data_IF_572108600534
#
_entry.id   IF_572108600534
#
_cell.length_a   1.000
_cell.length_b   1.000
_cell.length_c   1.000
_cell.angle_alpha   90.00
_cell.angle_beta   90.00
_cell.angle_gamma   90.00
#
_symmetry.space_group_name_H-M   'P 1'
#
loop_
_entity.id
_entity.type
_entity.pdbx_description
1 polymer ?
#
# COMPACT_ATOMS: atom_id res chain seq x y z
N UNK A 1 -33.16 -70.17 4.40
CA UNK A 1 -33.27 -69.35 3.47
C UNK A 1 -32.89 -68.08 3.87
N UNK A 2 -31.18 -67.69 3.04
CA UNK A 2 -29.97 -67.24 3.48
C UNK A 2 -30.05 -66.09 3.94
N UNK A 3 -29.40 -65.59 5.14
CA UNK A 3 -29.74 -64.37 5.71
C UNK A 3 -27.88 -64.46 5.62
N UNK A 4 -27.32 -62.91 4.54
CA UNK A 4 -26.30 -62.67 4.06
C UNK A 4 -25.99 -61.16 4.92
N UNK A 5 -25.15 -61.47 6.13
CA UNK A 5 -24.96 -60.10 6.77
C UNK A 5 -23.38 -59.33 6.08
N UNK A 6 -23.30 -57.97 5.60
CA UNK A 6 -22.48 -57.62 5.09
C UNK A 6 -21.72 -56.74 6.34
N UNK A 7 -21.02 -57.69 6.66
CA UNK A 7 -20.02 -56.84 7.75
C UNK A 7 -19.20 -55.74 7.01
N UNK A 8 -19.30 -54.03 7.53
CA UNK A 8 -18.71 -52.97 6.93
C UNK A 8 -17.38 -52.95 7.49
N UNK A 9 -16.05 -52.45 6.98
CA UNK A 9 -14.74 -52.51 7.55
C UNK A 9 -14.84 -51.43 8.61
N UNK A 10 -13.83 -51.97 9.54
CA UNK A 10 -13.69 -51.59 10.70
C UNK A 10 -12.95 -50.47 10.68
N UNK A 11 -13.23 -49.48 11.17
CA UNK A 11 -12.27 -48.02 11.52
C UNK A 11 -11.18 -48.43 12.51
N UNK A 12 -9.77 -48.86 11.92
CA UNK A 12 -8.97 -49.25 13.18
C UNK A 12 -8.60 -47.49 13.27
N UNK A 13 -8.25 -47.63 14.91
CA UNK A 13 -8.00 -46.25 15.84
C UNK A 13 -6.30 -46.33 15.95
N UNK A 14 -6.41 -45.07 15.35
CA UNK A 14 -4.56 -45.04 15.58
C UNK A 14 -4.21 -45.56 16.71
N UNK A 15 -3.17 -46.02 16.37
CA UNK A 15 -2.12 -46.36 17.80
C UNK A 15 -1.44 -45.05 18.56
N UNK A 16 -1.57 -45.78 19.70
CA UNK A 16 -0.52 -44.22 20.45
C UNK A 16 1.02 -43.78 19.49
N UNK A 17 1.56 -45.09 19.17
CA UNK A 17 2.41 -44.25 18.49
C UNK A 17 2.73 -43.47 17.03
N UNK A 18 1.31 -43.94 16.17
CA UNK A 18 0.94 -42.63 15.33
C UNK A 18 0.38 -40.98 15.77
N UNK A 19 0.34 -41.00 16.94
CA UNK A 19 0.23 -39.81 17.42
C UNK A 19 1.47 -39.09 17.89
N UNK A 20 1.76 -40.12 18.15
CA UNK A 20 3.80 -39.05 19.01
C UNK A 20 4.32 -38.87 17.32
N UNK A 21 4.40 -39.32 16.69
CA UNK A 21 5.42 -39.33 14.91
C UNK A 21 4.29 -38.17 14.31
N UNK A 22 3.24 -37.84 14.28
CA UNK A 22 2.07 -36.51 13.99
C UNK A 22 2.49 -35.31 14.67
N UNK A 23 2.46 -35.47 16.29
CA UNK A 23 3.18 -34.60 17.07
C UNK A 23 4.29 -34.08 16.59
N UNK A 24 5.37 -35.18 16.58
CA UNK A 24 6.61 -34.79 16.49
C UNK A 24 7.27 -34.02 14.33
N UNK A 25 6.64 -34.18 13.92
CA UNK A 25 6.37 -34.17 12.55
C UNK A 25 5.42 -32.29 12.72
N UNK A 26 4.47 -32.18 13.56
CA UNK A 26 3.96 -30.74 13.36
C UNK A 26 5.33 -30.11 14.07
N UNK A 27 5.60 -30.29 15.15
CA UNK A 27 6.77 -29.52 15.83
C UNK A 27 7.72 -29.46 15.02
N UNK A 28 8.56 -30.03 13.90
CA UNK A 28 9.13 -30.30 12.95
C UNK A 28 9.24 -28.73 12.29
N UNK A 29 7.94 -29.13 11.62
CA UNK A 29 7.45 -28.27 10.52
C UNK A 29 7.41 -26.61 11.00
N UNK A 30 6.25 -26.71 12.19
CA UNK A 30 6.73 -25.44 13.34
C UNK A 30 7.88 -24.86 13.82
N UNK A 31 8.58 -25.62 13.96
CA UNK A 31 10.20 -25.24 14.23
C UNK A 31 11.21 -24.83 12.93
N UNK A 32 10.95 -25.84 12.25
CA UNK A 32 11.93 -25.72 11.14
C UNK A 32 10.93 -24.44 10.37
N UNK A 33 10.07 -23.57 10.32
CA UNK A 33 9.55 -22.37 9.69
C UNK A 33 9.80 -21.57 10.70
N UNK A 34 9.70 -21.54 12.13
CA UNK A 34 10.40 -19.93 12.97
C UNK A 34 11.78 -20.59 12.74
N UNK A 35 13.05 -21.20 12.78
CA UNK A 35 13.55 -20.94 12.68
C UNK A 35 14.65 -20.55 11.32
N UNK A 36 13.73 -20.51 10.44
CA UNK A 36 13.84 -20.31 8.62
C UNK A 36 13.26 -18.54 9.14
N UNK A 37 12.55 -18.23 9.82
CA UNK A 37 12.46 -16.96 10.03
C UNK A 37 13.31 -16.24 10.94
N UNK A 38 14.33 -16.72 11.66
CA UNK A 38 14.90 -16.02 12.48
C UNK A 38 16.57 -16.36 11.83
N UNK A 39 16.81 -17.23 11.09
CA UNK A 39 17.96 -17.13 10.55
C UNK A 39 18.68 -16.84 9.12
N UNK A 40 17.88 -16.06 8.56
CA UNK A 40 17.66 -15.17 7.39
C UNK A 40 18.28 -13.70 7.92
N UNK A 41 19.12 -13.75 8.89
CA UNK A 41 19.83 -12.48 9.61
C UNK A 41 21.10 -12.25 9.26
N UNK A 42 20.89 -11.86 7.19
CA UNK A 42 22.15 -11.23 6.90
C UNK A 42 21.94 -9.75 6.06
N UNK A 43 22.97 -9.16 6.90
CA UNK A 43 22.74 -7.50 6.31
C UNK A 43 22.67 -7.33 5.21
N UNK A 44 21.54 -7.56 4.40
CA UNK A 44 21.10 -7.01 3.39
C UNK A 44 20.31 -5.76 3.54
N UNK A 45 20.71 -4.65 4.30
CA UNK A 45 20.11 -3.41 4.64
C UNK A 45 19.69 -2.76 3.62
N UNK A 46 18.34 -2.88 2.88
CA UNK A 46 17.49 -1.59 2.04
C UNK A 46 16.23 -1.94 1.43
N UNK A 47 15.79 -3.01 1.11
CA UNK A 47 14.76 -3.22 0.54
C UNK A 47 13.47 -3.50 0.67
N UNK A 48 14.07 -5.09 1.16
CA UNK A 48 12.48 -5.92 2.23
C UNK A 48 11.81 -5.14 3.22
N UNK A 49 12.66 -4.53 4.32
CA UNK A 49 12.33 -3.80 5.72
C UNK A 49 10.77 -3.00 5.39
N UNK A 50 10.48 -2.48 4.09
CA UNK A 50 9.04 -1.63 4.27
C UNK A 50 7.71 -1.95 3.71
N UNK A 51 7.79 -3.39 3.39
CA UNK A 51 6.37 -3.89 3.49
C UNK A 51 5.77 -4.07 4.92
N UNK A 52 6.72 -4.75 5.95
CA UNK A 52 6.29 -5.74 6.90
C UNK A 52 5.73 -4.71 8.04
N UNK A 53 5.08 -3.83 7.90
CA UNK A 53 4.56 -2.92 8.75
C UNK A 53 3.39 -2.37 8.42
N UNK A 54 2.53 -2.78 7.68
CA UNK A 54 1.03 -2.09 6.83
C UNK A 54 0.21 -3.00 7.26
N UNK A 55 -0.99 -2.51 7.62
CA UNK A 55 -2.22 -3.86 7.60
C UNK A 55 -2.44 -3.36 6.32
N UNK A 56 -2.58 -4.80 5.77
CA UNK A 56 -3.48 -4.84 4.36
C UNK A 56 -2.26 -6.20 3.78
N UNK A 57 -2.58 -6.12 2.77
CA UNK A 57 -2.25 -7.06 1.38
C UNK A 57 -1.70 -6.58 0.16
N UNK A 58 -0.64 -7.35 -0.01
CA UNK A 58 -0.19 -6.84 -1.42
C UNK A 58 -0.70 -6.94 -2.44
N UNK A 59 -1.98 -7.83 -2.20
CA UNK A 59 -2.36 -8.80 -3.63
C UNK A 59 -1.90 -8.98 -4.47
N UNK A 60 -1.19 -9.31 -4.44
CA UNK A 60 0.24 -9.98 -5.14
C UNK A 60 0.97 -9.06 -5.72
N UNK A 61 0.98 -8.03 -6.01
CA UNK A 61 1.55 -6.64 -6.51
C UNK A 61 3.31 -7.15 -6.35
N UNK A 62 4.01 -6.76 -6.75
CA UNK A 62 5.78 -7.19 -7.16
C UNK A 62 6.46 -5.62 -6.46
N UNK A 63 7.39 -5.67 -5.33
CA UNK A 63 7.41 -4.59 -4.57
C UNK A 63 8.41 -3.42 -6.07
N UNK A 64 8.74 -2.31 -6.19
CA UNK A 64 9.44 -1.80 -6.37
C UNK A 64 10.65 -1.75 -6.12
N UNK A 65 12.23 -2.86 -6.20
CA UNK A 65 13.08 -2.71 -5.63
C UNK A 65 14.28 -1.95 -6.45
N UNK A 66 13.76 -0.38 -7.24
CA UNK A 66 14.77 -0.03 -8.34
C UNK A 66 15.66 0.94 -7.41
N UNK A 67 16.53 0.92 -7.72
CA UNK A 67 17.14 1.91 -6.87
C UNK A 67 16.86 3.88 -7.25
N UNK A 68 16.60 4.11 -5.77
CA UNK A 68 15.50 5.29 -6.21
C UNK A 68 16.48 6.78 -6.50
N UNK A 69 16.56 7.73 -6.94
CA UNK A 69 16.99 9.12 -6.86
C UNK A 69 16.65 9.89 -5.81
N UNK A 70 17.57 10.55 -4.88
CA UNK A 70 17.69 11.23 -3.79
C UNK A 70 16.68 12.33 -4.00
N UNK A 71 15.74 12.04 -3.06
CA UNK A 71 14.45 13.53 -3.35
C UNK A 71 15.27 14.83 -3.24
N UNK A 72 15.22 15.97 -3.70
CA UNK A 72 15.40 17.24 -3.26
C UNK A 72 15.02 17.64 -1.75
N UNK A 73 15.73 18.47 -1.33
CA UNK A 73 15.07 18.75 0.37
C UNK A 73 13.97 19.51 0.33
N UNK A 74 13.36 19.28 1.45
CA UNK A 74 12.16 20.42 1.76
C UNK A 74 12.20 21.54 1.48
N UNK A 75 11.58 22.12 0.68
CA UNK A 75 11.50 24.25 1.07
C UNK A 75 11.39 24.18 2.46
N UNK A 76 11.93 25.11 2.49
CA UNK A 76 12.17 26.19 4.04
C UNK A 76 11.75 27.35 3.79
N UNK A 77 10.50 28.19 4.16
CA UNK A 77 10.09 27.34 5.25
C UNK A 77 8.50 26.38 4.59
N UNK A 78 8.30 25.79 5.13
CA UNK A 78 7.06 24.68 4.42
C UNK A 78 6.06 25.76 3.63
N UNK A 79 6.01 25.29 2.57
CA UNK A 79 4.77 25.82 1.85
C UNK A 79 3.46 25.17 2.17
N UNK A 80 2.55 25.71 2.08
CA UNK A 80 0.94 24.75 2.29
C UNK A 80 0.91 24.00 0.78
N UNK A 81 0.04 22.98 0.26
CA UNK A 81 -0.34 22.28 -0.86
C UNK A 81 -0.83 23.28 -1.87
N UNK A 82 -1.55 23.98 -1.81
CA UNK A 82 -2.21 25.19 -2.34
C UNK A 82 -0.58 26.10 -3.35
N UNK A 83 0.14 26.50 -2.56
CA UNK A 83 1.16 27.64 -3.08
C UNK A 83 1.72 26.57 -3.87
N UNK A 84 2.40 25.28 -3.31
CA UNK A 84 3.37 24.19 -3.99
C UNK A 84 2.53 23.59 -5.20
N UNK A 85 1.28 23.43 -5.57
CA UNK A 85 0.53 23.00 -6.39
C UNK A 85 0.82 23.74 -7.63
N UNK A 86 0.22 24.91 -7.47
CA UNK A 86 0.48 26.59 -8.10
C UNK A 86 2.20 26.77 -8.95
N UNK A 87 2.79 26.43 -7.94
CA UNK A 87 4.08 26.47 -8.47
C UNK A 87 4.59 25.10 -9.00
N UNK A 88 4.29 23.93 -9.51
CA UNK A 88 4.44 23.04 -9.97
C UNK A 88 3.39 22.79 -11.52
N UNK A 89 2.68 23.64 -11.48
CA UNK A 89 1.36 24.14 -12.75
C UNK A 89 0.70 22.50 -12.21
N UNK A 90 0.10 22.10 -10.81
CA UNK A 90 -0.22 20.94 -10.70
C UNK A 90 -1.78 21.59 -10.28
N UNK A 91 -2.67 20.28 -10.55
CA UNK A 91 -4.52 21.02 -9.56
C UNK A 91 -4.37 20.12 -8.79
N UNK A 92 -4.57 21.14 -7.60
CA UNK A 92 -5.30 20.29 -6.64
C UNK A 92 -6.90 20.78 -6.19
N UNK A 93 -7.11 19.45 -5.84
CA UNK A 93 -8.98 19.80 -5.52
C UNK A 93 -9.03 18.68 -4.04
N UNK A 94 -9.94 19.53 -3.41
CA UNK A 94 -9.54 18.97 -1.98
C UNK A 94 -11.28 19.32 -1.75
N UNK A 95 -12.15 18.10 -0.37
CA UNK A 95 -13.50 18.32 -0.21
C UNK A 95 -14.31 18.25 -1.66
N UNK A 96 -13.62 16.85 -2.33
CA UNK A 96 -14.70 16.20 -3.08
C UNK A 96 -15.64 15.75 -2.44
N UNK A 97 -16.96 15.50 -3.26
CA UNK A 97 -17.58 14.90 -2.54
C UNK A 97 -17.70 13.57 -2.44
N UNK A 98 -17.99 13.03 -1.45
CA UNK A 98 -17.77 11.33 -0.67
C UNK A 98 -18.80 10.39 -1.45
N UNK A 99 -18.02 9.65 -2.36
CA UNK A 99 -18.59 8.88 -3.45
C UNK A 99 -19.27 7.39 -2.87
N UNK A 100 -18.88 7.11 -1.56
CA UNK A 100 -19.59 6.08 -1.05
C UNK A 100 -18.24 5.54 0.35
N UNK A 101 -18.83 4.47 1.24
CA UNK A 101 -17.97 3.41 1.62
C UNK A 101 -18.36 1.92 2.17
N UNK A 102 -18.87 1.88 1.03
CA UNK A 102 -19.26 0.02 1.83
C UNK A 102 -18.38 -0.85 1.08
N UNK A 103 -18.04 -1.72 2.17
CA UNK A 103 -17.38 -2.71 1.89
C UNK A 103 -17.68 -3.93 1.04
N UNK A 104 -17.19 -3.63 -0.18
CA UNK A 104 -17.20 -5.01 -0.98
C UNK A 104 -16.62 -6.46 -1.15
N UNK A 105 -16.94 -7.34 -1.73
CA UNK A 105 -16.26 -8.18 -1.79
C UNK A 105 -15.60 -8.85 -3.17
N UNK A 106 -14.70 -9.38 -3.36
CA UNK A 106 -14.39 -9.51 -4.87
C UNK A 106 -15.39 -10.35 -6.12
N UNK A 107 -16.44 -10.12 -5.48
CA UNK A 107 -17.82 -11.00 -6.39
C UNK A 107 -18.51 -9.96 -6.63
N UNK A 108 -18.17 -8.38 -6.06
CA UNK A 108 -19.28 -7.61 -6.31
C UNK A 108 -18.76 -6.96 -7.60
N UNK A 109 -19.72 -6.23 -8.38
CA UNK A 109 -19.66 -5.68 -9.56
C UNK A 109 -18.24 -4.27 -8.74
N UNK A 110 -17.55 -4.29 -10.00
CA UNK A 110 -16.26 -3.21 -9.52
C UNK A 110 -16.97 -1.71 -9.55
N UNK A 111 -16.90 -0.87 -8.37
CA UNK A 111 -17.81 0.45 -8.23
C UNK A 111 -17.02 1.36 -9.03
N UNK A 112 -17.81 2.07 -9.82
CA UNK A 112 -17.36 3.50 -11.09
C UNK A 112 -17.13 4.61 -9.74
N UNK A 113 -16.09 5.43 -10.30
CA UNK A 113 -15.63 6.55 -9.33
C UNK A 113 -15.60 7.48 -10.09
N UNK A 114 -15.93 8.44 -9.64
CA UNK A 114 -16.01 10.24 -10.26
C UNK A 114 -14.85 10.46 -10.72
N UNK A 115 -13.95 10.20 -9.66
CA UNK A 115 -12.50 10.89 -10.35
C UNK A 115 -11.77 9.70 -10.52
N UNK A 116 -10.02 10.07 -11.53
CA UNK A 116 -9.19 9.10 -12.29
C UNK A 116 -7.79 10.19 -12.07
N UNK A 117 -7.25 9.51 -10.82
CA UNK A 117 -7.67 8.11 -9.63
C UNK A 117 -8.67 8.64 -8.94
N UNK A 118 -9.38 7.51 -8.37
CA UNK A 118 -10.24 7.35 -7.35
C UNK A 118 -9.66 8.41 -5.82
N UNK A 119 -11.04 9.11 -5.07
CA UNK A 119 -10.37 9.60 -3.92
C UNK A 119 -11.19 9.41 -2.69
N UNK A 120 -12.30 8.56 -3.24
CA UNK A 120 -13.41 8.30 -1.69
C UNK A 120 -14.11 6.61 -2.96
N UNK A 121 -15.50 6.14 -2.66
CA UNK A 121 -16.57 5.08 -3.13
C UNK A 121 -16.28 3.73 -2.20
N UNK A 122 -17.28 3.15 -2.59
CA UNK A 122 -17.36 1.81 -2.03
C UNK A 122 -16.11 1.09 -2.84
N UNK A 123 -15.59 -0.22 -1.53
CA UNK A 123 -14.26 -0.43 -1.91
C UNK A 123 -13.99 -1.60 -1.53
N UNK A 124 -12.97 -2.52 -1.86
CA UNK A 124 -12.71 -4.06 -1.39
C UNK A 124 -12.30 -4.01 0.72
N UNK A 125 -13.47 -4.46 1.28
CA UNK A 125 -13.74 -4.92 2.86
C UNK A 125 -12.42 -5.50 2.93
N UNK A 126 -11.74 -5.32 4.38
CA UNK A 126 -10.76 -6.06 5.36
C UNK A 126 -10.88 -7.88 4.44
N UNK A 127 -9.62 -8.04 4.74
CA UNK A 127 -8.63 -7.71 4.58
C UNK A 127 -7.44 -6.86 3.80
N UNK A 128 -8.09 -6.76 2.55
CA UNK A 128 -7.64 -6.48 0.96
C UNK A 128 -7.31 -5.33 0.82
N UNK A 129 -7.12 -4.44 1.77
CA UNK A 129 -6.91 -3.10 1.63
C UNK A 129 -5.60 -3.19 1.08
N UNK A 130 -4.86 -2.35 0.09
CA UNK A 130 -3.27 -2.21 -0.57
C UNK A 130 -2.46 -1.78 0.63
N UNK A 131 -1.58 -2.67 0.52
CA UNK A 131 -0.41 -2.54 1.59
C UNK A 131 0.43 -1.56 1.20
N UNK A 132 0.77 -0.74 2.52
CA UNK A 132 1.60 0.70 1.82
C UNK A 132 3.26 -0.04 1.60
N UNK A 133 3.40 0.60 0.60
CA UNK A 133 4.38 -0.01 -0.31
C UNK A 133 4.59 1.08 -1.77
N UNK A 134 5.68 0.64 -2.48
CA UNK A 134 5.91 1.30 -3.51
C UNK A 134 5.88 -0.21 -4.62
N UNK A 135 5.42 -0.23 -5.73
CA UNK A 135 4.88 -1.15 -6.64
C UNK A 135 4.95 -1.08 -8.14
N UNK A 136 6.01 -1.84 -8.69
CA UNK A 136 5.75 -1.62 -10.17
C UNK A 136 4.62 -1.98 -11.15
N UNK A 137 3.51 -2.44 -10.72
CA UNK A 137 2.37 -2.82 -11.29
C UNK A 137 1.38 -2.03 -10.69
N UNK A 138 0.24 -1.86 -11.70
CA UNK A 138 -0.69 -0.77 -11.31
C UNK A 138 -1.65 -1.80 -10.25
N UNK A 139 -1.95 -0.54 -8.67
CA UNK A 139 -3.10 -1.68 -7.76
C UNK A 139 -4.41 -1.05 -8.35
N UNK A 140 -5.05 -1.96 -8.01
CA UNK A 140 -7.15 -2.19 -8.14
C UNK A 140 -7.38 -1.00 -7.60
N UNK A 141 -8.18 -0.11 -7.94
CA UNK A 141 -8.37 1.20 -7.40
C UNK A 141 -9.21 0.81 -5.93
N UNK A 142 -10.38 0.03 -6.39
CA UNK A 142 -11.24 -0.74 -5.18
C UNK A 142 -10.28 -0.98 -3.64
N UNK A 143 -8.99 -1.07 -3.64
CA UNK A 143 -8.07 -1.63 -3.26
C UNK A 143 -7.24 -0.26 -2.26
N UNK A 144 -6.85 0.49 -2.99
CA UNK A 144 -6.73 1.80 -2.96
C UNK A 144 -7.59 2.33 -2.04
N UNK A 145 -8.62 2.77 -2.66
CA UNK A 145 -10.15 3.11 -2.06
C UNK A 145 -9.78 2.93 -0.09
N UNK A 146 -10.02 2.08 0.08
CA UNK A 146 -9.99 0.96 1.34
C UNK A 146 -8.82 1.99 1.77
N UNK A 147 -7.52 2.38 1.36
CA UNK A 147 -6.30 2.01 1.82
C UNK A 147 -6.43 3.99 2.20
N UNK A 148 -6.82 4.21 1.23
CA UNK A 148 -7.56 6.01 1.63
C UNK A 148 -8.25 6.25 2.46
N UNK A 149 -9.40 5.18 3.03
CA UNK A 149 -10.36 5.76 4.00
C UNK A 149 -9.65 5.23 5.61
N UNK A 150 -8.14 4.45 5.32
CA UNK A 150 -7.49 4.45 6.84
C UNK A 150 -6.45 5.63 6.75
N UNK A 151 -6.36 7.18 5.90
CA UNK A 151 -5.48 8.01 6.01
C UNK A 151 -4.30 8.13 5.28
N UNK A 152 -4.10 6.73 4.47
CA UNK A 152 -2.78 6.72 3.56
C UNK A 152 -3.00 7.85 2.10
N UNK A 153 -1.78 7.96 1.51
CA UNK A 153 -1.39 8.77 0.66
C UNK A 153 -1.21 7.90 -0.76
N UNK A 154 -1.72 7.53 -1.30
CA UNK A 154 -1.41 6.60 -2.72
C UNK A 154 -0.69 8.10 -3.81
N UNK A 155 0.72 8.00 -4.06
CA UNK A 155 1.49 8.55 -4.99
C UNK A 155 1.55 7.61 -6.42
N UNK A 156 1.05 7.90 -7.37
CA UNK A 156 0.68 7.40 -8.92
C UNK A 156 1.36 8.52 -9.90
N UNK A 157 1.70 7.71 -10.62
CA UNK A 157 3.08 8.04 -11.77
C UNK A 157 2.20 7.61 -13.15
N UNK A 158 2.36 8.10 -14.26
CA UNK A 158 2.47 7.32 -15.88
C UNK A 158 3.66 6.66 -16.19
N UNK A 159 3.72 5.65 -16.27
CA UNK A 159 4.42 4.50 -16.46
C UNK A 159 5.45 5.02 -17.90
N UNK A 160 4.79 6.03 -18.77
CA UNK A 160 5.28 6.45 -19.74
C UNK A 160 6.05 7.19 -19.70
N UNK A 161 6.69 7.70 -18.35
CA UNK A 161 7.40 8.85 -17.95
C UNK A 161 8.89 8.09 -17.94
N UNK A 162 9.36 9.19 -18.66
CA UNK A 162 11.50 8.33 -18.37
C UNK A 162 11.20 7.99 -17.51
N UNK A 163 12.19 6.96 -17.28
CA UNK A 163 12.95 6.21 -15.99
C UNK A 163 13.42 7.12 -15.22
N UNK A 164 14.08 8.23 -15.31
CA UNK A 164 15.30 9.14 -14.17
C UNK A 164 13.72 9.70 -13.67
N UNK A 165 12.68 10.09 -14.25
CA UNK A 165 11.15 10.95 -13.75
C UNK A 165 10.68 9.71 -12.62
N UNK A 166 10.70 8.63 -13.13
CA UNK A 166 10.14 7.55 -12.03
C UNK A 166 10.80 7.33 -10.51
N UNK A 167 11.86 7.33 -10.97
CA UNK A 167 12.86 7.31 -9.87
C UNK A 167 13.26 8.07 -8.95
N UNK A 168 12.96 9.60 -9.28
CA UNK A 168 12.77 11.29 -8.92
C UNK A 168 11.79 10.66 -8.05
N UNK A 169 10.60 10.32 -8.32
CA UNK A 169 9.18 9.95 -7.69
C UNK A 169 9.39 8.69 -6.41
N UNK A 170 10.40 7.85 -7.21
CA UNK A 170 10.40 7.06 -5.95
C UNK A 170 10.86 7.58 -5.04
N UNK A 171 12.21 8.24 -5.55
CA UNK A 171 12.77 8.75 -4.36
C UNK A 171 11.95 9.73 -2.89
N UNK A 172 11.28 10.02 -3.53
CA UNK A 172 10.43 11.08 -2.56
C UNK A 172 9.39 10.19 -1.61
N UNK A 173 9.21 9.08 -2.32
CA UNK A 173 8.21 7.82 -1.90
C UNK A 173 9.39 7.03 -0.46
N UNK A 174 10.40 6.35 -0.90
CA UNK A 174 11.68 6.27 -0.03
C UNK A 174 11.80 7.26 1.17
N UNK A 175 11.37 8.37 1.31
CA UNK A 175 11.64 9.25 2.03
C UNK A 175 10.47 9.48 3.77
N UNK A 176 9.10 8.20 3.37
CA UNK A 176 8.09 8.08 3.72
C UNK A 176 8.40 6.64 4.11
N UNK A 177 7.97 5.81 5.69
CA UNK A 177 8.34 4.79 5.23
C UNK A 177 6.73 3.75 5.99
N UNK A 178 5.70 4.64 5.95
CA UNK A 178 4.23 4.26 6.26
C UNK A 178 3.44 4.94 5.38
N UNK A 179 2.15 4.78 5.58
CA UNK A 179 0.88 5.51 4.99
C UNK A 179 0.77 6.36 3.86
N UNK A 180 1.79 5.50 3.38
CA UNK A 180 1.77 5.74 1.50
C UNK A 180 1.99 4.64 0.88
N UNK A 181 1.37 4.85 -0.47
CA UNK A 181 1.63 4.00 -1.59
C UNK A 181 2.24 4.44 -3.30
N UNK A 182 3.15 3.73 -3.65
CA UNK A 182 3.51 4.46 -4.61
C UNK A 182 3.32 3.19 -5.65
N UNK A 183 2.68 3.54 -7.12
CA UNK A 183 2.72 2.34 -8.05
C UNK A 183 2.23 3.14 -9.32
N UNK A 184 2.15 2.70 -10.90
CA UNK A 184 2.31 3.23 -11.97
C UNK A 184 0.26 2.85 -12.19
N UNK A 185 0.14 3.80 -12.92
CA UNK A 185 -1.52 4.50 -13.10
C UNK A 185 -1.15 4.85 -14.71
N UNK A 186 -1.85 3.84 -15.70
CA UNK A 186 -1.61 4.30 -17.14
C UNK A 186 -3.23 5.21 -18.03
N UNK A 187 -4.37 4.84 -16.50
CA UNK A 187 -5.49 5.05 -16.65
C UNK A 187 -5.62 6.65 -16.59
N UNK A 188 -5.14 7.23 -15.88
CA UNK A 188 -5.11 8.85 -15.62
C UNK A 188 -4.18 9.57 -16.28
N UNK A 189 -4.84 11.02 -16.46
CA UNK A 189 -4.80 11.91 -17.62
C UNK A 189 -3.11 13.10 -16.77
N UNK A 190 -2.65 12.90 -15.88
CA UNK A 190 -1.47 12.70 -15.38
C UNK A 190 -0.27 12.31 -15.38
N UNK A 191 0.71 13.24 -15.25
CA UNK A 191 2.27 12.65 -15.22
C UNK A 191 2.29 12.31 -14.07
N UNK A 192 1.99 12.79 -13.23
CA UNK A 192 1.54 12.17 -11.14
C UNK A 192 0.43 12.76 -10.67
N UNK A 193 -0.14 11.89 -9.75
CA UNK A 193 -0.76 12.91 -9.34
C UNK A 193 -0.69 12.06 -7.76
N UNK A 194 -1.18 12.32 -6.66
CA UNK A 194 -1.49 12.07 -5.43
C UNK A 194 -3.02 11.94 -4.75
N UNK A 195 -3.58 10.58 -4.07
CA UNK A 195 -5.14 10.99 -3.81
C UNK A 195 -4.72 10.70 -2.08
N UNK A 196 -5.81 10.89 -1.58
CA UNK A 196 -5.95 11.58 -0.39
C UNK A 196 -7.87 10.81 -0.30
N UNK A 197 -8.45 10.25 1.20
CA UNK A 197 -9.73 10.57 1.16
C UNK A 197 -10.11 11.90 0.68
N UNK A 198 -10.93 11.95 -0.53
CA UNK A 198 -11.80 13.32 -1.02
C UNK A 198 -10.85 14.03 -1.12
N UNK A 199 -9.45 14.14 -1.30
CA UNK A 199 -8.56 14.94 -2.06
C UNK A 199 -7.76 14.53 -3.14
N UNK A 200 -7.26 15.02 -4.01
CA UNK A 200 -7.09 15.18 -5.27
C UNK A 200 -5.18 16.12 -5.74
N UNK A 201 -4.44 15.78 -5.92
CA UNK A 201 -3.85 16.91 -6.78
C UNK A 201 -3.04 16.01 -7.90
N UNK A 202 -3.23 16.24 -8.79
CA UNK A 202 -2.53 16.34 -10.43
C UNK A 202 -2.01 16.88 -11.01
N UNK A 203 -0.82 16.55 -11.77
CA UNK A 203 0.12 17.51 -12.42
C UNK A 203 0.25 16.76 -13.49
N UNK A 204 -0.55 17.60 -14.39
CA UNK A 204 -0.44 17.21 -16.23
C UNK A 204 1.18 16.65 -17.03
N UNK A 205 2.14 17.51 -16.24
CA UNK A 205 3.59 17.07 -16.76
C UNK A 205 4.68 17.06 -15.49
N UNK A 206 5.53 16.61 -15.31
CA UNK A 206 6.52 16.41 -14.16
C UNK A 206 7.67 17.15 -14.27
N UNK A 207 7.60 18.28 -13.79
CA UNK A 207 8.43 19.23 -13.39
C UNK A 207 9.26 19.30 -12.72
N UNK A 208 10.47 17.96 -12.33
CA UNK A 208 11.53 18.05 -11.67
C UNK A 208 10.89 18.02 -9.60
N UNK A 209 11.66 19.20 -9.58
CA UNK A 209 11.56 19.26 -7.94
C UNK A 209 10.51 20.22 -7.74
N UNK A 210 9.95 20.47 -8.27
CA UNK A 210 8.50 21.47 -8.43
C UNK A 210 7.25 20.55 -8.21
N UNK A 211 7.75 19.67 -8.75
CA UNK A 211 6.43 18.81 -8.57
C UNK A 211 6.43 17.39 -7.37
N UNK A 212 7.78 17.26 -7.28
CA UNK A 212 8.18 16.49 -6.13
C UNK A 212 7.57 17.34 -4.80
N UNK A 213 8.21 18.57 -4.67
CA UNK A 213 7.55 19.79 -3.62
C UNK A 213 5.67 19.32 -3.77
N UNK A 214 5.40 19.82 -4.51
CA UNK A 214 3.88 19.61 -4.63
C UNK A 214 3.37 18.43 -4.10
N UNK A 215 4.23 17.19 -4.54
CA UNK A 215 3.57 15.86 -3.79
C UNK A 215 3.80 15.93 -2.10
N UNK A 216 5.00 16.38 -2.03
CA UNK A 216 5.49 16.07 -0.64
C UNK A 216 4.56 16.94 0.16
N UNK A 217 3.97 18.50 -0.47
CA UNK A 217 3.12 19.14 0.30
C UNK A 217 2.07 18.80 0.45
N UNK A 218 0.91 18.03 -0.33
CA UNK A 218 -0.05 17.10 -0.42
C UNK A 218 0.07 16.20 0.29
N UNK A 219 0.87 15.33 0.72
CA UNK A 219 1.11 13.99 1.72
C UNK A 219 1.07 14.56 2.97
N UNK A 220 2.17 15.96 2.82
CA UNK A 220 1.97 16.34 4.82
C UNK A 220 0.88 16.74 4.82
N UNK A 221 0.24 17.41 4.40
CA UNK A 221 -1.53 18.02 4.32
C UNK A 221 -2.26 17.41 4.68
N UNK A 222 -2.54 15.70 4.25
CA UNK A 222 -3.59 14.70 3.89
C UNK A 222 -3.19 13.59 4.54
N UNK A 223 -2.01 13.39 5.19
CA UNK A 223 -1.92 12.10 5.50
C UNK A 223 -2.40 11.84 7.15
N UNK A 224 -3.14 10.62 7.53
CA UNK A 224 -3.97 10.72 8.15
C UNK A 224 -5.00 11.38 8.51
N UNK A 225 -5.57 11.99 7.53
CA UNK A 225 -6.92 12.47 7.29
C UNK A 225 -8.19 11.68 6.82
N UNK A 226 -8.87 10.87 7.29
CA UNK A 226 -9.77 9.83 7.07
C UNK A 226 -10.87 10.03 7.62
N UNK A 227 -11.78 9.47 7.15
CA UNK A 227 -13.17 8.98 7.66
C UNK A 227 -13.46 7.70 9.16
N UNK A 228 -12.06 7.13 9.34
CA UNK A 228 -11.49 6.04 9.89
C UNK A 228 -11.10 6.35 10.72
N UNK A 229 -10.64 6.53 12.02
CA UNK A 229 -9.74 6.41 13.02
C UNK A 229 -8.45 5.22 13.13
N UNK A 230 -8.46 5.19 12.04
CA UNK A 230 -7.39 3.93 11.92
C UNK A 230 -6.07 4.70 12.62
N UNK A 231 -5.34 3.95 13.89
CA UNK A 231 -4.29 4.43 13.85
C UNK A 231 -2.94 4.41 12.90
N UNK A 232 -2.77 5.46 11.55
CA UNK A 232 -1.81 5.38 10.83
C UNK A 232 -0.36 5.12 11.69
N UNK A 233 0.37 4.15 10.95
CA UNK A 233 1.20 3.07 11.75
C UNK A 233 2.27 4.53 12.25
N UNK A 234 2.99 5.04 13.04
CA UNK A 234 3.99 5.71 13.40
C UNK A 234 5.01 4.41 12.66
N UNK A 235 6.10 5.45 11.73
CA UNK A 235 6.99 4.54 11.06
C UNK A 235 8.10 3.76 12.60
N UNK A 236 7.72 3.06 12.55
CA UNK A 236 9.01 1.87 12.82
C UNK A 236 10.53 3.05 13.10
N UNK A 237 10.84 3.27 11.93
CA UNK A 237 12.07 3.76 11.61
C UNK A 237 12.15 4.80 10.45
N UNK A 238 12.40 6.05 10.45
CA UNK A 238 12.43 7.00 9.51
C UNK A 238 11.19 7.84 9.38
N UNK A 239 11.59 8.83 8.37
CA UNK A 239 10.23 10.07 8.40
C UNK A 239 8.76 9.49 7.55
N UNK A 240 8.23 10.17 7.73
CA UNK A 240 6.85 9.95 7.50
C UNK A 240 6.31 11.52 6.50
N UNK A 241 5.25 11.28 5.81
CA UNK A 241 4.49 12.48 5.73
C UNK A 241 4.24 13.28 6.72
N UNK A 242 3.57 13.18 7.78
CA UNK A 242 3.59 13.41 8.87
C UNK A 242 4.77 14.03 9.96
N UNK A 243 5.75 13.93 9.88
CA UNK A 243 6.96 14.46 10.42
C UNK A 243 7.56 15.14 9.84
N UNK A 244 6.99 16.60 10.57
CA UNK A 244 7.90 17.74 10.23
C UNK A 244 8.39 18.13 10.97
N UNK A 245 10.13 17.81 10.59
CA UNK A 245 11.22 17.68 11.03
C UNK A 245 11.72 18.97 12.19
N UNK A 246 10.60 18.91 13.15
CA UNK A 246 11.44 19.51 14.46
C UNK A 246 12.12 18.07 15.19
N UNK A 247 13.52 19.06 15.05
CA UNK A 247 14.60 18.36 15.90
C UNK A 247 14.89 19.51 16.47
#
# INVERSE_FOLDING_TARGET
MNDSGSGGPGRDKPTPLGYLIGLAMAAAIIGGLYLAFTAGGGDDDGAAAHIATSTGSTNGLAPDDRAATAPPPAPAPATNSTAAAAAAGCRLRVELPEEGRDHLTREDPAPEYGTVPPTSGDHIGPPLQQADGAYIETAAPQDIVHSLEHGRVAIQYDPDLPLSDQLAIKGLYDTVYSGALLYPNPDMKYAVAATAWTSLIGCRQFRGDATINAIREFGRSHYGQAPEDVNVFKPLAGPSFGDSGEQ
#
